data_IF_827470418704
#
_entry.id   IF_827470418704
#
_cell.length_a   1.000
_cell.length_b   1.000
_cell.length_c   1.000
_cell.angle_alpha   90.00
_cell.angle_beta   90.00
_cell.angle_gamma   90.00
#
_symmetry.space_group_name_H-M   'P 1'
#
loop_
_entity.id
_entity.type
_entity.pdbx_description
1 polymer ?
#
# COMPACT_ATOMS: atom_id res chain seq x y z
N UNK A 1 30.06 -6.34 -19.11
CA UNK A 1 29.64 -5.49 -19.55
C UNK A 1 29.36 -4.74 -18.55
N UNK A 2 29.77 -3.20 -19.15
CA UNK A 2 29.55 -1.94 -18.02
C UNK A 2 27.88 -1.99 -17.88
N UNK A 3 27.75 -1.72 -16.59
CA UNK A 3 26.34 -1.05 -15.86
C UNK A 3 26.02 0.43 -16.60
N UNK A 4 24.98 0.58 -16.57
CA UNK A 4 24.61 1.92 -17.33
C UNK A 4 24.31 2.75 -15.92
N UNK A 5 25.37 3.40 -15.54
CA UNK A 5 24.82 4.36 -14.12
C UNK A 5 23.98 5.71 -14.42
N UNK A 6 22.77 5.78 -15.23
CA UNK A 6 21.75 6.56 -15.01
C UNK A 6 22.10 7.57 -13.76
N UNK A 7 22.90 8.33 -13.67
CA UNK A 7 23.31 9.30 -12.91
C UNK A 7 22.12 10.11 -12.26
N UNK A 8 21.08 9.82 -11.52
CA UNK A 8 19.53 10.46 -11.33
C UNK A 8 19.74 11.81 -10.66
N UNK A 9 19.36 12.74 -11.16
CA UNK A 9 19.69 14.15 -10.42
C UNK A 9 19.22 14.45 -8.95
N UNK A 10 19.97 14.18 -8.57
CA UNK A 10 19.26 14.48 -6.54
C UNK A 10 18.72 16.06 -6.66
N UNK A 11 17.35 15.74 -5.85
CA UNK A 11 16.80 17.35 -5.46
C UNK A 11 17.04 17.40 -4.19
N UNK A 12 17.11 18.91 -3.52
CA UNK A 12 17.34 19.17 -1.94
C UNK A 12 17.00 18.03 -0.73
N UNK A 13 15.36 17.74 -1.25
CA UNK A 13 14.58 16.90 -0.86
C UNK A 13 15.09 15.29 -0.88
N UNK A 14 15.33 14.78 -1.86
CA UNK A 14 16.50 13.37 -1.82
C UNK A 14 17.58 13.52 -1.23
N UNK A 15 18.23 14.53 -1.12
CA UNK A 15 19.34 13.91 -0.46
C UNK A 15 18.98 14.21 1.14
N UNK A 16 18.19 15.46 1.31
CA UNK A 16 17.82 15.33 2.84
C UNK A 16 16.68 13.88 3.40
N UNK A 17 16.58 13.12 2.24
CA UNK A 17 15.86 11.82 2.92
C UNK A 17 16.75 10.66 2.87
N UNK A 18 17.56 11.01 1.94
CA UNK A 18 18.78 9.71 1.97
C UNK A 18 19.75 10.12 3.00
N UNK A 19 19.84 11.10 3.67
CA UNK A 19 20.82 11.73 4.91
C UNK A 19 20.12 11.13 6.59
N UNK A 20 18.53 11.44 5.83
CA UNK A 20 18.16 11.10 7.30
C UNK A 20 18.04 9.32 7.57
N UNK A 21 17.56 8.66 6.55
CA UNK A 21 17.28 7.14 6.59
C UNK A 21 18.12 6.59 6.23
N UNK A 22 19.76 6.93 5.54
CA UNK A 22 21.15 6.37 4.87
C UNK A 22 22.00 6.51 6.28
N UNK A 23 21.90 7.71 7.78
CA UNK A 23 23.03 8.29 8.20
C UNK A 23 22.37 8.30 9.53
N UNK A 24 21.18 9.15 9.50
CA UNK A 24 21.13 9.42 10.93
C UNK A 24 20.24 8.54 11.60
N UNK A 25 19.05 7.87 11.03
CA UNK A 25 18.13 6.64 11.47
C UNK A 25 19.34 5.06 11.82
N UNK A 26 19.24 5.27 12.89
CA UNK A 26 20.19 3.38 12.86
C UNK A 26 19.38 2.71 13.64
N UNK A 27 18.19 2.51 14.41
CA UNK A 27 17.47 1.68 14.91
C UNK A 27 16.27 2.53 14.67
N UNK A 28 15.04 1.35 14.34
CA UNK A 28 13.35 2.05 14.78
C UNK A 28 13.09 2.81 15.96
N UNK A 29 13.73 2.71 17.24
CA UNK A 29 14.01 3.43 18.30
C UNK A 29 14.22 4.98 18.29
N UNK A 30 14.68 5.28 17.20
CA UNK A 30 15.49 6.75 16.84
C UNK A 30 14.33 7.87 16.41
N UNK A 31 13.13 7.20 15.63
CA UNK A 31 11.82 7.66 15.86
C UNK A 31 11.07 8.63 16.76
N UNK A 32 11.13 10.16 16.40
CA UNK A 32 10.30 10.73 16.77
C UNK A 32 8.92 10.82 17.48
N UNK A 33 8.33 10.14 16.60
CA UNK A 33 7.05 9.98 16.48
C UNK A 33 6.41 8.53 16.76
N UNK A 34 4.99 8.02 17.32
CA UNK A 34 4.61 7.43 17.32
C UNK A 34 2.94 7.14 15.79
N UNK A 35 3.81 7.82 14.49
CA UNK A 35 3.00 7.91 13.75
C UNK A 35 2.68 6.65 13.11
N UNK A 36 2.95 5.51 13.87
CA UNK A 36 3.43 4.37 13.50
C UNK A 36 3.26 3.72 14.71
N UNK A 37 1.55 3.35 14.17
CA UNK A 37 0.41 2.50 15.33
C UNK A 37 1.24 1.08 14.70
N UNK A 38 1.04 -0.02 15.56
CA UNK A 38 0.53 -1.77 15.08
C UNK A 38 -0.88 -1.58 14.44
N UNK A 39 -0.77 -2.90 13.93
CA UNK A 39 -2.20 -2.96 13.05
C UNK A 39 -3.75 -3.40 13.84
N UNK A 40 -4.60 -2.37 13.73
CA UNK A 40 -5.18 -1.90 14.29
C UNK A 40 -6.07 -3.63 14.75
N UNK A 41 -5.94 -4.46 13.95
CA UNK A 41 -6.04 -6.13 14.38
C UNK A 41 -5.02 -6.71 14.56
N UNK A 42 -5.16 -8.00 15.08
CA UNK A 42 -3.58 -8.75 15.32
C UNK A 42 -3.44 -9.38 13.33
N UNK A 43 -1.69 -9.56 13.18
CA UNK A 43 -1.44 -9.92 12.14
C UNK A 43 -2.01 -11.82 11.58
N UNK A 44 -2.12 -11.59 10.68
CA UNK A 44 -3.00 -13.19 10.55
C UNK A 44 -1.94 -13.64 10.73
N UNK A 45 -1.62 -15.34 10.92
CA UNK A 45 -0.73 -16.48 11.37
C UNK A 45 0.04 -16.67 10.33
N UNK A 46 -0.36 -17.02 8.89
CA UNK A 46 0.83 -17.02 7.53
C UNK A 46 1.56 -15.77 7.43
N UNK A 47 1.01 -14.60 7.85
CA UNK A 47 1.82 -13.35 7.28
C UNK A 47 2.85 -13.15 8.63
N UNK A 48 2.91 -13.35 9.54
CA UNK A 48 3.32 -13.90 10.90
C UNK A 48 4.41 -14.69 10.81
N UNK A 49 4.44 -15.80 10.21
CA UNK A 49 5.00 -17.25 9.83
C UNK A 49 6.10 -16.47 8.50
N UNK A 50 5.52 -15.67 7.65
CA UNK A 50 6.41 -15.56 6.92
C UNK A 50 7.61 -14.29 7.43
N UNK A 51 7.15 -13.66 8.20
CA UNK A 51 7.98 -12.46 8.98
C UNK A 51 9.16 -13.27 9.48
N UNK A 52 8.74 -14.15 10.39
CA UNK A 52 9.56 -15.26 11.18
C UNK A 52 10.87 -15.70 10.43
N UNK A 53 10.77 -15.84 9.05
CA UNK A 53 11.65 -16.64 7.71
C UNK A 53 12.69 -15.36 8.05
N UNK A 54 11.66 -14.14 7.75
CA UNK A 54 13.08 -13.25 7.47
C UNK A 54 14.28 -12.98 7.95
N UNK A 55 15.61 -12.69 7.55
CA UNK A 55 16.75 -12.65 8.10
C UNK A 55 16.67 -11.59 9.01
N UNK A 56 16.88 -11.75 10.56
CA UNK A 56 17.51 -10.16 11.39
C UNK A 56 17.85 -9.51 11.12
N UNK A 57 18.93 -9.51 10.53
CA UNK A 57 19.59 -8.08 9.86
C UNK A 57 19.31 -7.26 8.83
N UNK A 58 18.17 -7.99 7.92
CA UNK A 58 16.73 -7.21 7.23
C UNK A 58 16.13 -6.76 7.92
N UNK A 59 15.71 -7.08 9.05
CA UNK A 59 14.21 -7.36 9.76
C UNK A 59 14.82 -5.57 10.73
N UNK A 60 16.19 -5.76 10.79
CA UNK A 60 16.76 -4.65 11.99
C UNK A 60 17.51 -3.28 11.06
N UNK A 61 17.50 -3.27 9.95
CA UNK A 61 17.51 -2.38 8.99
C UNK A 61 16.17 -1.50 8.57
N UNK A 62 15.07 -2.19 9.34
CA UNK A 62 13.18 -1.67 8.63
C UNK A 62 13.39 -0.83 9.60
N UNK A 63 13.04 0.37 8.65
CA UNK A 63 12.39 1.71 9.05
C UNK A 63 11.04 2.48 8.93
N UNK A 64 10.12 1.55 8.27
CA UNK A 64 8.90 1.41 8.14
C UNK A 64 7.84 0.98 9.45
N UNK A 65 7.01 1.97 9.36
CA UNK A 65 6.07 2.41 10.49
C UNK A 65 4.88 1.16 10.62
N UNK A 66 4.84 0.25 9.98
CA UNK A 66 3.60 -1.03 10.10
C UNK A 66 4.02 -2.38 9.28
N UNK A 67 2.87 -2.97 8.60
CA UNK A 67 3.05 -3.81 7.49
C UNK A 67 1.76 -2.88 6.56
N UNK A 68 2.26 -3.54 4.96
CA UNK A 68 1.22 -3.25 3.97
C UNK A 68 1.31 -4.97 3.15
N UNK A 69 0.03 -5.30 3.61
CA UNK A 69 -0.22 -6.56 2.80
C UNK A 69 -1.50 -6.86 2.01
N UNK A 70 -1.65 -6.37 1.39
CA UNK A 70 -2.72 -6.68 0.49
C UNK A 70 -3.11 -8.37 0.62
N UNK A 71 -4.51 -8.61 0.34
CA UNK A 71 -4.56 -9.86 -0.21
C UNK A 71 -5.18 -10.41 -1.50
N UNK A 72 -4.74 -11.91 -1.45
CA UNK A 72 -4.92 -12.15 -3.18
C UNK A 72 -3.85 -12.00 -3.71
N UNK A 73 -2.59 -12.67 -2.99
CA UNK A 73 -1.34 -12.53 -3.52
C UNK A 73 -0.49 -13.46 -4.35
N UNK A 74 -1.25 -14.98 -4.72
CA UNK A 74 -0.60 -16.18 -5.08
C UNK A 74 -0.20 -15.51 -6.58
N UNK A 75 0.95 -16.70 -6.64
CA UNK A 75 1.71 -16.06 -8.20
C UNK A 75 1.35 -14.04 -8.65
N UNK A 76 1.22 -13.51 -7.79
CA UNK A 76 1.27 -11.92 -8.25
C UNK A 76 2.29 -11.39 -8.44
N UNK A 77 3.29 -10.75 -9.39
CA UNK A 77 3.92 -9.55 -9.29
C UNK A 77 4.13 -8.34 -8.83
N UNK A 78 4.46 -7.98 -7.36
CA UNK A 78 4.32 -7.07 -6.39
C UNK A 78 5.57 -5.85 -7.09
N UNK A 79 5.72 -4.98 -6.99
CA UNK A 79 6.76 -3.49 -6.54
C UNK A 79 6.36 -3.52 -5.22
N UNK A 80 7.50 -2.97 -4.49
CA UNK A 80 7.62 -2.56 -2.94
C UNK A 80 8.48 -1.27 -3.58
N UNK A 81 7.52 0.43 -3.48
CA UNK A 81 8.19 1.72 -3.29
C UNK A 81 8.99 1.53 -1.84
N UNK A 82 10.19 1.82 -2.01
CA UNK A 82 10.90 2.43 -0.94
C UNK A 82 11.33 1.09 -0.07
N UNK A 83 12.03 0.14 -0.79
CA UNK A 83 11.64 -1.01 -0.06
C UNK A 83 13.09 -1.50 1.16
N UNK A 84 14.42 -0.59 0.99
CA UNK A 84 14.78 -0.58 2.05
C UNK A 84 15.51 -1.66 2.44
N UNK A 85 16.26 -2.32 3.58
CA UNK A 85 16.75 -3.81 2.97
C UNK A 85 15.80 -5.10 2.68
N UNK A 86 14.48 -4.54 2.34
CA UNK A 86 14.28 -5.66 1.56
C UNK A 86 13.15 -6.78 2.74
N UNK A 87 12.86 -5.91 3.98
CA UNK A 87 12.00 -7.06 4.83
C UNK A 87 10.53 -7.35 4.52
N UNK A 88 9.96 -6.32 3.67
CA UNK A 88 8.75 -6.98 3.14
C UNK A 88 8.56 -6.76 1.52
N UNK A 89 9.38 -6.38 0.99
CA UNK A 89 9.89 -7.57 0.06
C UNK A 89 10.36 -9.79 0.11
N UNK A 90 11.00 -9.78 1.14
CA UNK A 90 11.56 -11.28 1.12
C UNK A 90 9.84 -11.77 1.94
N UNK A 91 9.21 -10.96 2.88
CA UNK A 91 7.92 -11.75 3.66
C UNK A 91 6.69 -11.95 2.03
N UNK A 92 6.92 -11.05 1.70
CA UNK A 92 5.55 -11.10 0.04
C UNK A 92 6.50 -12.30 -0.79
N UNK A 93 7.66 -12.03 -1.02
CA UNK A 93 7.95 -13.13 -1.88
C UNK A 93 7.85 -14.78 -1.45
N UNK A 94 7.82 -14.77 -0.03
CA UNK A 94 7.02 -16.32 0.47
C UNK A 94 5.90 -16.42 0.20
N UNK A 95 5.10 -15.31 0.61
CA UNK A 95 3.70 -15.11 0.30
C UNK A 95 2.88 -15.13 -1.08
N UNK A 96 3.24 -14.36 -2.22
CA UNK A 96 3.25 -14.81 -3.66
C UNK A 96 3.58 -16.38 -3.95
N UNK A 97 4.16 -16.92 -3.24
CA UNK A 97 5.16 -18.13 -3.65
C UNK A 97 5.94 -18.43 -4.63
N UNK A 98 6.33 -19.40 -5.24
CA UNK A 98 7.50 -19.85 -6.36
C UNK A 98 7.08 -19.15 -7.71
N UNK A 99 5.88 -18.91 -7.74
CA UNK A 99 5.25 -18.55 -9.32
C UNK A 99 5.16 -17.16 -9.43
N UNK A 100 5.01 -16.42 -8.31
CA UNK A 100 4.83 -15.18 -7.90
C UNK A 100 6.24 -14.24 -8.14
N UNK A 101 6.52 -12.71 -8.07
CA UNK A 101 7.58 -12.43 -8.16
C UNK A 101 7.21 -10.77 -7.45
N UNK A 102 8.12 -10.32 -6.75
CA UNK A 102 9.04 -9.05 -6.32
C UNK A 102 9.64 -8.30 -6.43
N UNK A 103 9.80 -7.66 -6.66
CA UNK A 103 10.41 -6.21 -7.06
C UNK A 103 10.99 -5.07 -6.03
N UNK A 104 12.15 -4.88 -5.48
CA UNK A 104 11.77 -3.85 -4.22
C UNK A 104 12.64 -2.73 -5.11
N UNK A 105 12.34 -1.54 -4.94
CA UNK A 105 13.24 -0.48 -5.52
C UNK A 105 13.46 0.63 -4.05
N UNK A 106 14.34 1.43 -4.11
CA UNK A 106 15.09 1.97 -3.54
C UNK A 106 16.23 3.20 -4.00
N UNK A 107 16.51 4.37 -3.39
CA UNK A 107 17.33 5.14 -3.64
C UNK A 107 18.94 4.78 -2.89
N UNK A 108 18.66 3.96 -1.88
CA UNK A 108 19.68 4.07 -1.32
C UNK A 108 20.54 2.64 -1.23
N UNK A 109 21.59 2.76 -2.22
CA UNK A 109 22.51 1.84 -2.59
C UNK A 109 22.75 0.74 -1.63
N UNK A 110 23.38 1.29 0.04
CA UNK A 110 23.74 0.75 1.11
C UNK A 110 22.44 -0.26 1.38
N UNK A 111 21.34 0.49 0.97
CA UNK A 111 19.80 -0.56 2.04
C UNK A 111 19.82 -1.71 0.94
N UNK A 112 20.12 -1.55 -0.52
CA UNK A 112 19.55 -2.53 -1.55
C UNK A 112 21.23 -3.75 -1.48
N UNK A 113 22.50 -3.16 -1.04
CA UNK A 113 23.74 -4.06 -1.02
C UNK A 113 23.18 -5.00 0.13
N UNK A 114 22.58 -4.64 1.25
CA UNK A 114 21.86 -5.62 2.62
C UNK A 114 21.15 -6.54 1.93
N UNK A 115 20.08 -5.65 1.38
CA UNK A 115 18.62 -6.45 1.01
C UNK A 115 19.32 -7.79 -0.02
N UNK A 116 19.96 -7.68 -1.38
CA UNK A 116 20.88 -8.36 -1.89
C UNK A 116 21.60 -9.32 -2.03
N UNK A 117 22.22 -9.15 -0.08
CA UNK A 117 23.23 -9.99 0.06
C UNK A 117 22.69 -11.34 1.16
N UNK A 118 21.25 -10.90 1.31
CA UNK A 118 20.48 -12.05 1.76
C UNK A 118 19.74 -12.46 1.30
N UNK A 119 19.61 -12.72 -0.60
CA UNK A 119 18.43 -13.08 -1.40
C UNK A 119 18.75 -15.05 -1.22
N UNK A 120 19.95 -15.05 -1.09
CA UNK A 120 20.26 -16.76 -1.20
C UNK A 120 19.55 -17.62 0.00
N UNK A 121 19.67 -17.03 1.00
CA UNK A 121 19.27 -17.14 2.40
C UNK A 121 17.93 -17.20 2.49
N UNK A 122 17.15 -16.61 1.90
CA UNK A 122 15.72 -16.45 1.86
C UNK A 122 15.04 -17.72 0.85
N UNK A 123 15.79 -17.75 0.17
CA UNK A 123 15.53 -18.84 -1.00
C UNK A 123 15.86 -20.34 -0.77
N UNK A 124 16.70 -20.07 0.08
CA UNK A 124 17.31 -21.85 1.09
C UNK A 124 15.55 -22.18 1.68
N UNK A 125 15.41 -20.60 2.64
CA UNK A 125 14.86 -20.65 3.73
C UNK A 125 13.20 -21.02 2.90
N UNK A 126 12.85 -20.85 1.43
CA UNK A 126 11.62 -21.08 1.66
C UNK A 126 11.56 -21.93 0.60
N UNK A 127 13.04 -22.99 0.47
CA UNK A 127 12.52 -23.95 -0.80
C UNK A 127 12.84 -23.86 -2.20
N UNK A 128 13.07 -22.47 -2.41
CA UNK A 128 13.03 -22.17 -4.11
C UNK A 128 13.84 -22.52 -4.66
N UNK A 129 13.85 -23.17 -5.92
CA UNK A 129 14.99 -23.17 -6.59
C UNK A 129 15.76 -22.06 -7.65
N UNK A 130 14.94 -20.92 -7.39
CA UNK A 130 15.43 -19.58 -8.03
C UNK A 130 14.45 -18.57 -7.07
N UNK A 131 15.86 -16.85 -6.80
CA UNK A 131 14.99 -16.10 -6.84
C UNK A 131 13.63 -15.27 -7.57
N UNK A 132 12.82 -15.32 -6.50
CA UNK A 132 11.71 -14.90 -7.44
C UNK A 132 11.54 -13.59 -6.38
N UNK A 133 13.12 -12.21 -5.71
CA UNK A 133 12.56 -11.38 -5.66
C UNK A 133 14.34 -10.88 -6.60
N UNK A 134 13.53 -9.53 -6.71
CA UNK A 134 14.82 -8.55 -7.56
C UNK A 134 14.79 -6.85 -6.88
N UNK A 135 15.97 -6.54 -6.72
CA UNK A 135 16.24 -5.03 -6.22
C UNK A 135 16.97 -3.90 -6.73
N UNK A 136 16.44 -2.97 -7.36
CA UNK A 136 16.81 -2.08 -8.08
C UNK A 136 16.93 -0.86 -7.46
N UNK A 137 18.00 0.02 -7.68
CA UNK A 137 18.02 1.38 -7.63
C UNK A 137 17.64 2.38 -7.78
N UNK A 138 16.90 3.33 -7.80
CA UNK A 138 16.19 4.06 -8.45
C UNK A 138 15.32 5.01 -7.81
N UNK A 139 14.48 6.06 -8.44
CA UNK A 139 13.60 6.71 -7.62
C UNK A 139 12.22 6.13 -7.95
N UNK A 140 11.51 6.61 -7.22
CA UNK A 140 10.09 5.81 -7.12
C UNK A 140 9.39 6.84 -7.71
N UNK A 141 9.68 8.38 -8.58
CA UNK A 141 9.06 9.16 -9.66
C UNK A 141 9.61 8.79 -11.03
N UNK A 142 10.51 7.70 -11.19
CA UNK A 142 11.63 7.37 -12.24
C UNK A 142 11.65 5.77 -12.52
N UNK A 143 10.42 4.78 -12.10
CA UNK A 143 10.63 3.82 -12.07
C UNK A 143 10.91 3.06 -13.47
N UNK A 144 10.14 4.01 -14.88
CA UNK A 144 10.44 3.37 -16.32
C UNK A 144 11.84 3.74 -16.44
N UNK A 145 12.36 4.79 -15.89
CA UNK A 145 13.80 5.15 -16.57
C UNK A 145 14.69 4.09 -15.25
N UNK A 146 14.00 3.62 -14.24
CA UNK A 146 15.25 2.96 -13.27
C UNK A 146 14.90 1.36 -13.95
N UNK A 147 14.36 1.05 -15.20
CA UNK A 147 14.19 -0.09 -16.32
C UNK A 147 12.95 -1.01 -15.63
N UNK A 148 11.80 -0.47 -15.07
CA UNK A 148 10.80 -1.23 -14.64
C UNK A 148 9.81 -0.98 -16.16
N UNK A 149 9.28 -2.09 -16.27
CA UNK A 149 8.99 -2.57 -17.64
C UNK A 149 7.24 -1.73 -17.30
N UNK A 150 6.75 -1.44 -17.97
CA UNK A 150 5.59 -0.87 -18.37
C UNK A 150 4.21 -1.89 -18.15
N UNK A 151 2.86 -1.98 -17.69
CA UNK A 151 1.91 -3.04 -17.33
C UNK A 151 2.84 -4.36 -17.08
N UNK A 152 3.56 -4.41 -16.25
CA UNK A 152 4.00 -5.81 -15.88
C UNK A 152 3.84 -6.18 -13.94
N UNK A 153 3.44 -5.30 -13.14
CA UNK A 153 2.94 -5.60 -11.79
C UNK A 153 1.66 -5.66 -11.86
N UNK A 154 1.17 -6.63 -10.72
CA UNK A 154 -0.16 -6.93 -10.68
C UNK A 154 -0.57 -5.74 -9.17
N UNK A 155 0.32 -5.60 -8.49
CA UNK A 155 0.42 -5.03 -7.51
C UNK A 155 1.50 -3.82 -6.92
N UNK A 156 1.65 -2.29 -6.32
CA UNK A 156 2.41 -1.80 -6.35
C UNK A 156 1.85 -1.59 -4.27
N UNK A 157 3.02 -1.69 -3.71
CA UNK A 157 2.68 -1.53 -2.18
C UNK A 157 3.74 -0.12 -1.99
N UNK A 158 3.27 0.52 -0.76
CA UNK A 158 4.46 1.52 -0.13
C UNK A 158 3.42 1.45 1.02
N UNK A 159 4.48 1.87 2.00
CA UNK A 159 4.76 2.15 3.49
C UNK A 159 5.43 3.17 3.93
N UNK A 160 4.67 4.32 3.85
CA UNK A 160 5.44 5.83 4.99
C UNK A 160 6.47 6.57 3.77
N UNK A 161 6.63 5.97 2.36
CA UNK A 161 7.52 6.85 1.22
C UNK A 161 6.92 7.60 0.41
N UNK A 162 5.20 7.63 -0.08
CA UNK A 162 5.07 8.23 -0.59
C UNK A 162 5.26 10.02 -0.37
N UNK A 163 5.11 10.30 1.24
CA UNK A 163 5.28 11.06 1.47
C UNK A 163 6.34 11.88 1.36
N UNK A 164 7.47 11.22 1.14
CA UNK A 164 8.92 11.44 1.43
C UNK A 164 9.21 11.86 0.28
N UNK A 165 8.45 11.95 -0.97
CA UNK A 165 8.59 12.29 -2.16
C UNK A 165 8.20 13.94 -2.62
N UNK A 166 8.85 14.51 -3.46
CA UNK A 166 8.82 16.09 -3.72
C UNK A 166 7.66 16.14 -4.68
N UNK A 167 7.28 15.11 -5.33
CA UNK A 167 6.45 14.82 -6.97
C UNK A 167 5.78 13.71 -6.38
N UNK A 168 4.97 13.47 -5.79
CA UNK A 168 3.87 12.91 -5.60
C UNK A 168 2.91 12.38 -7.01
N UNK A 169 2.59 13.86 -7.71
CA UNK A 169 1.98 13.20 -9.29
C UNK A 169 2.22 12.37 -9.73
N UNK A 170 4.13 12.58 -9.78
CA UNK A 170 4.50 11.87 -10.52
C UNK A 170 4.58 10.36 -9.91
N UNK A 171 5.23 10.01 -9.25
CA UNK A 171 4.78 9.10 -8.12
C UNK A 171 3.83 8.01 -8.92
N UNK A 172 2.51 9.07 -8.63
CA UNK A 172 1.76 7.94 -8.83
C UNK A 172 1.10 7.92 -10.46
N UNK A 173 1.67 9.02 -11.31
CA UNK A 173 1.76 8.42 -12.88
C UNK A 173 2.87 7.42 -13.16
N UNK A 174 4.23 7.30 -12.55
CA UNK A 174 4.96 5.86 -12.93
C UNK A 174 4.29 4.71 -12.16
N UNK A 175 3.96 4.62 -11.27
CA UNK A 175 3.23 3.67 -10.67
C UNK A 175 2.06 2.99 -11.91
N UNK A 176 1.26 4.30 -12.01
CA UNK A 176 0.14 3.96 -13.42
C UNK A 176 0.95 3.15 -14.30
N UNK A 177 1.78 3.82 -14.66
CA UNK A 177 2.75 3.44 -15.86
C UNK A 177 3.10 1.90 -15.89
N UNK A 178 3.32 1.27 -14.63
CA UNK A 178 4.20 -0.13 -14.51
C UNK A 178 3.18 -0.94 -13.99
N UNK A 179 1.65 -0.80 -13.30
CA UNK A 179 0.99 -0.95 -13.41
C UNK A 179 0.31 -2.03 -14.24
N UNK A 180 -0.69 -3.49 -14.43
CA UNK A 180 -1.12 -3.83 -15.32
C UNK A 180 -2.82 -2.95 -15.38
N UNK A 181 -3.16 -3.65 -16.57
CA UNK A 181 -4.91 -3.41 -16.40
C UNK A 181 -5.65 -4.68 -15.56
N UNK A 182 -5.71 -3.65 -14.22
CA UNK A 182 -6.30 -4.64 -13.70
C UNK A 182 -5.72 -4.21 -12.07
N UNK A 183 -4.58 -3.74 -12.39
CA UNK A 183 -3.34 -4.34 -10.75
C UNK A 183 -3.90 -2.63 -10.13
N UNK A 184 -3.06 -3.04 -8.58
CA UNK A 184 -3.84 -2.00 -7.57
C UNK A 184 -2.51 -1.52 -7.29
N UNK A 185 -2.66 -0.47 -6.93
CA UNK A 185 -1.49 0.31 -5.74
C UNK A 185 -2.48 -0.18 -4.43
N UNK A 186 -1.81 -0.28 -3.44
CA UNK A 186 -2.12 -0.51 -2.26
C UNK A 186 -0.95 -0.02 -0.96
N UNK A 187 -1.45 0.71 -0.32
CA UNK A 187 -0.36 1.42 0.44
C UNK A 187 -0.75 2.45 1.85
N UNK A 188 0.17 2.24 2.34
CA UNK A 188 -0.21 3.06 3.84
C UNK A 188 0.46 4.42 3.61
N UNK A 189 -0.36 5.28 4.11
CA UNK A 189 0.70 6.84 4.47
C UNK A 189 0.31 7.57 5.60
N UNK A 190 0.60 8.71 5.87
CA UNK A 190 -0.11 9.74 6.67
C UNK A 190 -0.84 10.69 5.53
N UNK A 191 -1.83 11.20 6.23
CA UNK A 191 -2.83 12.33 5.67
C UNK A 191 -2.82 13.17 6.60
N UNK A 192 -3.30 14.38 5.97
CA UNK A 192 -3.93 15.37 6.94
C UNK A 192 -5.47 16.18 6.20
N UNK A 193 -5.94 17.03 7.49
CA UNK A 193 -6.90 17.64 7.09
C UNK A 193 -7.40 18.88 6.22
N UNK A 194 -5.92 18.96 5.91
CA UNK A 194 -6.21 19.91 5.10
C UNK A 194 -4.30 20.68 4.50
N UNK A 195 -3.91 21.58 3.27
CA UNK A 195 -2.97 21.80 3.03
C UNK A 195 -1.60 22.17 4.15
N UNK A 196 -0.76 21.70 4.35
CA UNK A 196 0.23 22.13 5.32
C UNK A 196 1.10 23.99 4.97
N UNK A 197 1.37 24.15 5.76
CA UNK A 197 2.66 25.61 5.47
C UNK A 197 3.31 25.35 5.20
N UNK A 198 4.11 26.32 4.72
CA UNK A 198 5.55 25.78 3.99
C UNK A 198 6.52 25.89 5.16
N UNK A 199 5.85 26.80 6.47
CA UNK A 199 6.60 26.15 7.65
C UNK A 199 7.08 24.64 8.31
N UNK A 200 5.69 24.17 8.13
CA UNK A 200 5.78 22.07 8.47
C UNK A 200 6.32 21.72 7.53
N UNK A 201 6.47 22.09 5.57
CA UNK A 201 6.66 21.59 4.87
C UNK A 201 8.59 21.74 4.91
N UNK A 202 9.04 22.49 5.60
CA UNK A 202 10.21 22.98 5.54
C UNK A 202 10.94 22.27 6.25
N UNK A 203 9.92 21.83 7.57
CA UNK A 203 11.27 21.59 8.49
C UNK A 203 11.44 20.09 8.59
N UNK A 204 12.81 20.03 8.56
CA UNK A 204 13.51 18.79 8.65
C UNK A 204 12.80 17.91 8.85
N UNK A 205 12.47 17.32 10.28
CA UNK A 205 12.16 16.68 11.66
C UNK A 205 10.49 15.73 10.76
N UNK A 206 9.93 17.50 10.62
CA UNK A 206 8.21 16.71 10.24
C UNK A 206 8.88 16.07 8.81
N UNK A 207 9.18 16.33 7.95
CA UNK A 207 9.49 15.75 6.54
C UNK A 207 10.35 13.92 6.98
N UNK A 208 11.01 14.40 7.36
CA UNK A 208 11.52 12.96 7.86
C UNK A 208 10.70 11.69 8.52
N UNK A 209 9.75 12.47 9.52
CA UNK A 209 8.95 11.36 10.29
C UNK A 209 7.85 10.95 9.06
N UNK A 210 7.52 11.77 7.80
CA UNK A 210 6.33 11.83 6.83
C UNK A 210 5.50 12.23 7.12
N UNK A 211 5.37 13.62 8.57
CA UNK A 211 4.34 14.81 8.89
C UNK A 211 4.61 16.26 8.08
N UNK A 212 5.46 16.56 7.56
CA UNK A 212 5.71 17.87 6.66
C UNK A 212 5.89 17.54 5.06
N UNK A 213 5.40 16.04 4.68
CA UNK A 213 5.13 15.89 3.36
C UNK A 213 3.21 15.02 3.27
N UNK A 214 3.07 15.30 4.51
CA UNK A 214 1.70 14.41 4.31
C UNK A 214 0.86 15.43 3.32
N UNK A 215 -0.18 14.63 2.77
CA UNK A 215 -1.15 14.58 1.75
C UNK A 215 -2.26 15.16 2.30
N UNK A 216 -2.93 16.22 2.06
CA UNK A 216 -4.17 16.56 2.14
C UNK A 216 -5.25 15.45 1.71
N UNK A 217 -5.76 14.70 2.16
CA UNK A 217 -6.45 13.15 1.94
C UNK A 217 -7.65 13.46 0.34
N UNK A 218 -8.17 15.22 -0.21
CA UNK A 218 -8.63 15.23 -0.84
C UNK A 218 -7.52 15.81 -2.31
N UNK A 219 -6.67 15.78 -2.02
CA UNK A 219 -5.60 16.28 -3.22
C UNK A 219 -5.04 14.81 -3.33
N UNK A 220 -5.06 13.43 -2.83
CA UNK A 220 -5.38 12.50 -3.23
C UNK A 220 -6.20 11.95 -3.88
N UNK A 221 -7.18 12.41 -4.14
CA UNK A 221 -8.63 11.89 -4.79
C UNK A 221 -8.50 12.87 -5.98
N UNK A 222 -8.27 13.92 -6.52
CA UNK A 222 -7.86 14.93 -7.16
C UNK A 222 -6.70 14.28 -8.60
N UNK A 223 -5.67 13.56 -7.36
CA UNK A 223 -4.58 13.24 -8.21
C UNK A 223 -4.27 11.78 -8.66
N UNK A 224 -5.27 10.97 -7.84
CA UNK A 224 -5.26 10.01 -8.52
C UNK A 224 -6.78 10.18 -9.64
N UNK A 225 -7.46 10.49 -9.73
CA UNK A 225 -8.31 10.94 -10.62
C UNK A 225 -7.68 11.39 -12.07
N UNK A 226 -6.81 12.80 -11.87
CA UNK A 226 -6.18 12.91 -12.83
C UNK A 226 -4.68 12.24 -13.61
N UNK A 227 -4.37 11.09 -12.83
CA UNK A 227 -3.54 10.14 -13.28
C UNK A 227 -4.03 9.41 -13.84
N UNK A 228 -5.60 8.42 -13.70
CA UNK A 228 -6.15 8.24 -14.39
C UNK A 228 -6.88 6.59 -13.35
N UNK A 229 -6.42 6.56 -12.41
CA UNK A 229 -7.00 5.35 -10.99
C UNK A 229 -8.08 5.67 -10.88
N UNK A 230 -9.21 4.42 -10.21
CA UNK A 230 -10.05 4.33 -9.30
C UNK A 230 -10.49 5.50 -8.12
N UNK A 231 -11.45 5.82 -7.85
CA UNK A 231 -11.42 6.56 -7.06
C UNK A 231 -10.58 5.94 -5.68
N UNK A 232 -9.64 6.66 -4.78
CA UNK A 232 -9.06 5.74 -3.82
C UNK A 232 -10.41 5.26 -2.52
N UNK A 233 -9.70 4.06 -2.09
CA UNK A 233 -10.80 3.32 -1.19
C UNK A 233 -9.71 3.01 -0.14
N UNK A 234 -10.59 3.60 1.00
CA UNK A 234 -9.83 3.23 2.55
C UNK A 234 -10.21 2.18 2.85
N UNK A 235 -9.12 1.55 2.86
CA UNK A 235 -8.88 0.04 3.75
C UNK A 235 -9.44 0.19 5.28
N UNK A 236 -7.94 1.15 5.79
CA UNK A 236 -8.34 0.89 7.52
C UNK A 236 -7.66 2.48 7.90
N UNK A 237 -7.79 3.16 9.02
CA UNK A 237 -7.10 4.22 9.20
C UNK A 237 -7.02 4.08 10.76
N UNK A 238 -5.55 4.67 11.54
CA UNK A 238 -6.05 5.16 12.43
C UNK A 238 -4.93 6.38 12.95
N UNK A 239 -4.97 7.07 14.34
CA UNK A 239 -4.82 8.46 14.18
C UNK A 239 -3.45 8.13 15.07
N UNK A 240 -2.25 8.87 14.76
CA UNK A 240 -0.81 8.79 14.71
C UNK A 240 -0.87 9.29 16.20
N UNK A 241 0.26 8.93 17.12
CA UNK A 241 0.63 9.54 18.19
C UNK A 241 2.09 10.49 17.92
N UNK A 242 2.21 11.96 18.20
CA UNK A 242 2.76 13.14 18.28
C UNK A 242 2.95 13.17 19.88
N UNK A 243 4.29 12.40 20.18
CA UNK A 243 4.60 12.83 21.62
C UNK A 243 5.49 13.93 21.95
N UNK A 244 6.37 14.76 20.91
CA UNK A 244 7.08 15.72 20.85
C UNK A 244 6.51 16.83 20.92
N UNK A 245 6.16 17.64 22.05
CA UNK A 245 5.45 18.99 22.06
C UNK A 245 5.85 20.10 21.48
N UNK A 246 7.43 20.16 20.94
CA UNK A 246 7.69 21.17 19.71
C UNK A 246 7.28 21.16 18.76
N UNK A 247 6.80 19.73 18.14
CA UNK A 247 6.06 19.42 16.96
C UNK A 247 4.35 19.63 17.16
N UNK A 248 3.91 19.19 18.26
CA UNK A 248 3.12 19.59 18.07
C UNK A 248 2.47 21.02 18.01
N UNK A 249 2.99 21.92 18.71
CA UNK A 249 2.80 22.92 18.31
C UNK A 249 2.90 24.02 17.22
N UNK A 250 4.31 23.31 16.44
CA UNK A 250 4.30 23.94 14.95
C UNK A 250 3.43 23.30 14.14
N UNK A 251 2.73 22.00 14.38
CA UNK A 251 1.31 21.27 13.74
C UNK A 251 0.45 22.18 14.26
N UNK A 252 -0.34 22.84 15.03
CA UNK A 252 -1.37 23.60 14.99
C UNK A 252 -2.61 22.84 15.36
N UNK A 253 -2.97 23.22 14.95
CA UNK A 253 -4.97 22.78 14.21
C UNK A 253 -4.81 21.21 13.36
N UNK A 254 -3.53 20.92 12.97
CA UNK A 254 -3.47 19.92 11.46
C UNK A 254 -3.56 18.66 12.35
N UNK A 255 -4.81 17.86 11.81
CA UNK A 255 -4.91 16.76 12.19
C UNK A 255 -4.01 15.36 11.49
N UNK A 256 -3.83 14.32 12.03
CA UNK A 256 -3.24 13.73 10.83
C UNK A 256 -3.64 12.28 11.38
N UNK A 257 -3.65 11.43 10.12
CA UNK A 257 -4.57 10.23 10.07
C UNK A 257 -3.07 9.31 9.45
N UNK A 258 -2.51 7.91 10.01
CA UNK A 258 -2.24 7.12 8.93
C UNK A 258 -3.06 6.29 8.39
N UNK A 259 -3.40 6.09 7.46
CA UNK A 259 -4.26 6.15 6.16
C UNK A 259 -3.88 4.56 5.06
N UNK A 260 -4.41 3.52 5.20
CA UNK A 260 -4.40 2.36 4.02
C UNK A 260 -5.17 2.53 2.79
N UNK A 261 -4.71 3.44 1.50
CA UNK A 261 -5.77 3.47 0.80
C UNK A 261 -5.21 2.02 -0.23
N UNK A 262 -6.15 1.47 -1.31
CA UNK A 262 -6.14 0.79 -2.93
C UNK A 262 -6.58 2.00 -3.69
N UNK A 263 -6.00 1.56 -4.69
CA UNK A 263 -6.20 2.64 -5.82
C UNK A 263 -6.17 1.53 -6.72
N UNK A 264 -7.18 0.90 -8.03
CA UNK A 264 -7.18 0.70 -8.91
C UNK A 264 -7.24 1.09 -10.78
N UNK A 265 -6.28 0.25 -11.34
CA UNK A 265 -6.08 0.85 -12.74
C UNK A 265 -6.90 -0.17 -13.40
N UNK A 266 -8.22 0.31 -13.75
CA UNK A 266 -9.72 0.27 -14.19
C UNK A 266 -10.60 0.65 -15.11
N UNK A 267 -11.17 0.11 -16.23
CA UNK A 267 -12.06 1.41 -16.97
C UNK A 267 -12.68 2.04 -16.12
N UNK A 268 -13.11 3.19 -16.60
CA UNK A 268 -13.94 3.77 -16.32
C UNK A 268 -15.36 3.57 -17.20
N UNK A 269 -16.26 4.08 -15.99
CA UNK A 269 -18.07 4.72 -16.62
C UNK A 269 -18.65 3.21 -16.47
N UNK A 270 -18.26 1.91 -15.68
CA UNK A 270 -19.41 1.35 -15.17
C UNK A 270 -20.40 1.89 -13.82
N UNK A 271 -21.33 2.54 -14.40
CA UNK A 271 -22.63 3.29 -13.56
C UNK A 271 -23.65 2.15 -12.75
N UNK A 272 -24.00 0.92 -13.59
CA UNK A 272 -24.87 0.25 -13.26
C UNK A 272 -24.41 -0.84 -11.63
N UNK A 273 -25.25 -0.74 -10.35
CA UNK A 273 -24.70 -1.22 -9.81
C UNK A 273 -25.25 -2.72 -10.09
N UNK A 274 -24.61 -3.75 -9.30
CA UNK A 274 -24.71 -5.17 -9.44
C UNK A 274 -24.64 -6.63 -8.22
N UNK A 275 -25.09 -7.82 -8.30
CA UNK A 275 -25.27 -8.56 -7.07
C UNK A 275 -23.71 -9.43 -7.24
N UNK A 276 -23.29 -8.95 -6.58
CA UNK A 276 -21.98 -10.32 -6.21
C UNK A 276 -21.96 -11.00 -5.05
N UNK A 277 -21.09 -12.31 -5.31
CA UNK A 277 -20.88 -13.02 -4.17
C UNK A 277 -19.84 -13.22 -4.35
N UNK A 278 -18.78 -13.40 -3.24
CA UNK A 278 -17.82 -14.01 -2.44
C UNK A 278 -17.60 -14.81 -2.62
N UNK A 279 -16.79 -16.08 -2.90
CA UNK A 279 -16.54 -17.49 -3.41
C UNK A 279 -16.05 -18.18 -1.84
N UNK A 280 -14.85 -17.33 -1.27
CA UNK A 280 -14.16 -18.01 -0.16
C UNK A 280 -12.62 -18.43 -0.31
N UNK A 281 -12.44 -17.73 -1.42
CA UNK A 281 -11.32 -18.68 -2.32
C UNK A 281 -9.84 -17.24 -1.71
N UNK A 282 -10.22 -16.46 -1.38
CA UNK A 282 -8.46 -15.58 -0.69
C UNK A 282 -8.10 -16.25 0.88
N UNK A 283 -6.84 -16.75 0.67
CA UNK A 283 -6.35 -17.32 1.78
C UNK A 283 -6.09 -16.29 2.45
N UNK A 284 -6.36 -16.69 3.94
CA UNK A 284 -6.56 -15.79 5.31
C UNK A 284 -8.13 -15.17 5.29
N UNK A 285 -8.78 -14.88 4.26
CA UNK A 285 -10.39 -14.14 4.16
C UNK A 285 -11.36 -15.20 3.79
N UNK A 286 -11.29 -17.04 4.16
CA UNK A 286 -11.67 -17.63 3.46
C UNK A 286 -13.41 -17.13 3.34
N UNK A 287 -13.94 -17.26 5.19
CA UNK A 287 -14.98 -16.62 5.45
C UNK A 287 -15.41 -15.30 5.60
N UNK A 288 -14.03 -14.20 5.73
CA UNK A 288 -15.01 -13.04 5.18
C UNK A 288 -13.54 -11.86 4.71
N UNK A 289 -14.23 -11.14 3.96
CA UNK A 289 -13.36 -10.60 3.11
C UNK A 289 -13.88 -8.86 3.31
N UNK A 290 -12.75 -8.11 3.81
CA UNK A 290 -12.54 -6.77 4.15
C UNK A 290 -12.40 -5.72 3.05
N UNK A 291 -12.85 -5.62 2.21
CA UNK A 291 -12.43 -5.28 0.72
C UNK A 291 -11.88 -3.57 1.05
N UNK A 292 -12.95 -2.84 1.93
CA UNK A 292 -12.91 -1.82 2.19
C UNK A 292 -13.33 -1.04 3.39
N UNK A 293 -13.31 0.60 3.83
CA UNK A 293 -14.53 0.84 4.83
C UNK A 293 -15.94 0.13 4.91
N UNK A 294 -16.19 0.32 3.20
CA UNK A 294 -17.85 0.12 3.06
C UNK A 294 -18.01 -1.28 2.76
N UNK A 295 -17.61 -1.70 2.39
CA UNK A 295 -17.77 -3.42 1.57
C UNK A 295 -16.63 -4.53 2.56
N UNK A 296 -17.63 -5.18 3.21
CA UNK A 296 -16.90 -6.32 3.69
C UNK A 296 -18.18 -7.75 3.29
N UNK A 297 -17.30 -8.49 2.64
CA UNK A 297 -17.80 -9.41 1.90
C UNK A 297 -17.96 -10.59 2.76
N UNK A 298 -19.20 -11.79 3.17
CA UNK A 298 -19.37 -12.78 3.66
C UNK A 298 -19.08 -13.62 2.48
N UNK A 299 -18.66 -14.75 2.76
CA UNK A 299 -18.53 -15.89 1.40
C UNK A 299 -20.25 -16.98 1.64
N UNK A 300 -20.23 -16.32 0.23
CA UNK A 300 -21.77 -17.29 0.08
C UNK A 300 -22.75 -16.25 0.02
N UNK A 301 -22.75 -15.25 0.44
CA UNK A 301 -23.67 -13.95 0.99
C UNK A 301 -23.25 -13.52 -0.28
N UNK A 302 -24.53 -12.80 -0.64
CA UNK A 302 -25.03 -11.78 -2.20
C UNK A 302 -24.98 -10.25 -1.42
N UNK A 303 -24.29 -9.55 -2.04
CA UNK A 303 -24.22 -8.16 -2.04
C UNK A 303 -24.04 -7.37 -2.75
N UNK A 304 -25.05 -6.16 -2.86
CA UNK A 304 -25.18 -5.37 -3.80
C UNK A 304 -23.54 -4.27 -3.87
N UNK A 305 -23.47 -4.00 -4.78
CA UNK A 305 -21.99 -3.23 -4.88
C UNK A 305 -22.42 -2.16 -6.07
N UNK A 306 -21.67 -1.06 -6.17
CA UNK A 306 -21.92 -0.11 -6.86
C UNK A 306 -20.86 -0.42 -8.38
N UNK A 307 -21.57 0.75 -9.29
CA UNK A 307 -20.58 0.30 -10.74
C UNK A 307 -19.27 0.50 -10.44
N UNK A 308 -18.89 0.94 -9.63
CA UNK A 308 -17.08 1.03 -10.06
C UNK A 308 -16.56 -0.14 -8.93
N UNK A 309 -17.11 -0.42 -8.20
CA UNK A 309 -16.92 -1.46 -7.05
C UNK A 309 -16.95 -2.57 -7.66
N UNK A 310 -17.99 -2.93 -8.85
CA UNK A 310 -18.35 -3.91 -9.59
C UNK A 310 -17.42 -3.85 -10.73
N UNK A 311 -16.80 -3.07 -10.91
CA UNK A 311 -15.97 -2.96 -12.27
C UNK A 311 -14.98 -3.31 -11.35
N UNK A 312 -14.14 -2.91 -10.31
CA UNK A 312 -12.49 -3.57 -9.83
C UNK A 312 -12.97 -5.28 -9.59
N UNK A 313 -14.12 -5.60 -9.16
CA UNK A 313 -14.45 -6.65 -8.74
C UNK A 313 -13.84 -7.58 -9.73
N UNK A 314 -14.53 -7.24 -11.30
CA UNK A 314 -14.39 -7.54 -12.53
C UNK A 314 -13.26 -7.76 -12.81
N UNK A 315 -12.82 -6.60 -12.86
CA UNK A 315 -11.36 -6.40 -13.92
C UNK A 315 -9.69 -6.83 -12.94
N UNK A 316 -10.06 -6.91 -12.07
CA UNK A 316 -8.63 -7.44 -10.99
C UNK A 316 -8.59 -8.62 -10.18
N UNK A 317 -7.95 -9.02 -9.97
CA UNK A 317 -7.06 -10.13 -9.68
C UNK A 317 -8.13 -10.98 -8.41
N UNK A 318 -9.02 -9.74 -7.73
CA UNK A 318 -10.24 -10.87 -7.16
C UNK A 318 -11.58 -11.60 -8.23
N UNK A 319 -11.56 -11.17 -9.36
CA UNK A 319 -12.37 -11.77 -10.54
C UNK A 319 -13.16 -13.00 -10.25
N UNK A 320 -11.61 -13.79 -9.95
CA UNK A 320 -11.59 -15.46 -9.79
C UNK A 320 -12.66 -16.18 -8.40
N UNK A 321 -12.57 -14.71 -7.29
CA UNK A 321 -13.34 -15.05 -6.28
C UNK A 321 -14.45 -14.30 -6.24
N UNK A 322 -14.92 -13.60 -7.22
CA UNK A 322 -16.62 -13.55 -7.39
C UNK A 322 -17.42 -13.52 -8.47
N UNK A 323 -18.37 -14.14 -7.92
CA UNK A 323 -19.73 -14.31 -9.20
C UNK A 323 -20.81 -13.40 -8.77
N UNK A 324 -20.73 -12.73 -10.08
CA UNK A 324 -21.43 -11.93 -10.83
C UNK A 324 -23.07 -12.19 -11.32
N UNK A 325 -24.32 -11.46 -10.62
CA UNK A 325 -25.40 -11.52 -11.28
C UNK A 325 -26.17 -10.38 -12.05
N UNK A 326 -26.53 -10.35 -13.16
CA UNK A 326 -27.18 -9.11 -13.32
C UNK A 326 -28.00 -7.97 -12.61
N UNK A 327 -28.68 -7.33 -12.89
CA UNK A 327 -29.57 -6.53 -11.98
C UNK A 327 -30.58 -7.25 -12.44
N UNK A 328 -31.82 -7.82 -11.64
CA UNK A 328 -32.95 -8.04 -12.31
C UNK A 328 -33.17 -9.98 -12.43
N UNK A 329 -32.26 -10.81 -11.88
CA UNK A 329 -32.30 -12.28 -12.16
C UNK A 329 -33.03 -12.44 -10.71
N UNK A 330 -34.22 -13.67 -11.49
CA UNK A 330 -35.09 -13.99 -10.17
C UNK A 330 -34.58 -14.31 -9.08
N UNK A 331 -34.78 -13.98 -7.97
CA UNK A 331 -34.57 -14.64 -6.75
C UNK A 331 -36.17 -15.99 -6.37
N UNK A 332 -35.51 -16.65 -6.35
CA UNK A 332 -35.51 -18.17 -5.93
C UNK A 332 -36.14 -17.92 -4.15
N UNK A 333 -36.88 -18.19 -3.47
CA UNK A 333 -37.15 -17.89 -1.98
C UNK A 333 -36.35 -18.06 -1.31
N UNK A 334 -35.44 -18.11 -0.95
CA UNK A 334 -34.51 -18.11 0.37
C UNK A 334 -35.09 -18.00 1.48
N UNK A 335 -35.63 -19.02 2.47
CA UNK A 335 -36.56 -18.98 3.85
C UNK A 335 -35.61 -17.87 4.62
N UNK A 336 -36.21 -17.09 5.04
CA UNK A 336 -35.80 -15.86 6.22
C UNK A 336 -35.26 -16.67 7.44
N UNK A 337 -34.13 -16.48 7.73
CA UNK A 337 -34.08 -16.00 9.18
C UNK A 337 -33.95 -14.54 9.45
N UNK A 338 -35.35 -14.37 10.40
CA UNK A 338 -34.97 -12.56 10.86
C UNK A 338 -33.49 -12.47 11.57
N UNK A 339 -32.67 -11.22 10.97
CA UNK A 339 -32.07 -10.59 11.54
C UNK A 339 -31.95 -9.40 11.30
N UNK A 340 -32.45 -8.46 11.79
CA UNK A 340 -32.56 -6.73 12.37
C UNK A 340 -31.08 -6.07 11.50
N UNK A 341 -30.94 -6.02 10.01
CA UNK A 341 -30.24 -5.51 9.54
C UNK A 341 -30.32 -3.63 10.02
N UNK A 342 -29.13 -3.27 11.16
CA UNK A 342 -29.24 -1.86 11.20
C UNK A 342 -28.75 -1.09 10.19
N UNK A 343 -29.72 -0.45 9.20
CA UNK A 343 -29.21 0.71 8.72
C UNK A 343 -28.78 1.66 9.42
N UNK A 344 -27.64 1.73 9.53
CA UNK A 344 -27.34 3.09 9.97
C UNK A 344 -26.79 3.73 8.65
N UNK A 345 -27.45 4.81 8.11
CA UNK A 345 -27.28 5.38 6.94
C UNK A 345 -27.06 6.70 7.62
N UNK A 346 -25.73 7.22 7.73
CA UNK A 346 -24.80 8.36 8.08
C UNK A 346 -23.57 8.31 8.41
N UNK A 347 -22.94 8.90 7.75
CA UNK A 347 -21.97 9.09 7.85
C UNK A 347 -20.34 8.01 8.14
N UNK A 348 -20.68 7.72 6.58
CA UNK A 348 -19.66 6.60 5.91
C UNK A 348 -17.71 7.69 6.51
N UNK A 349 -17.30 6.43 6.98
CA UNK A 349 -15.67 6.77 7.01
C UNK A 349 -15.00 7.94 6.32
N UNK A 350 -15.26 8.84 5.53
CA UNK A 350 -14.66 9.62 4.25
C UNK A 350 -14.54 10.43 5.60
N UNK A 351 -12.98 10.05 6.32
CA UNK A 351 -12.65 11.52 6.78
C UNK A 351 -13.34 11.98 8.30
N UNK A 352 -14.31 11.42 8.76
CA UNK A 352 -14.56 11.97 9.85
C UNK A 352 -14.07 12.36 11.07
N UNK A 353 -12.30 11.48 10.78
CA UNK A 353 -11.45 11.89 11.73
C UNK A 353 -10.93 12.90 11.88
N UNK A 354 -11.29 13.81 10.31
CA UNK A 354 -10.45 14.63 9.95
C UNK A 354 -11.24 15.75 9.67
N UNK A 355 -12.40 15.77 9.65
CA UNK A 355 -13.31 16.87 9.08
C UNK A 355 -13.71 17.55 10.68
#
# INVERSE_FOLDING_TARGET
MAQNNSAFSDSSVHVDVKDYYGKRLQKTADLKTGACIAPAQPLPAFIRDALKKVHPEVTARYYGCGLVVPECLEGCRILDLGSGSGRDCYMLSSLVGEKGHVTGIDMTEAQLELARKYMDYHMKEFGYKEPNVRFVQGYIEALVEAGLEKNSFDIIISNCVVNLSPDKKKVLEEAYSVLKDGGEVYFSDIYCNGRLTEEIKSHKVLWGECLGGALWWKDLLQLAEQVGFSQPRLVTASIPTIDDKELQDLLGDFKFVSATYRLFKVPRGNTKSCKVMYNGGITGAEDVFQFDCHYTFKANEAVEVDGEAASILTHSRFAEDFTFQPPGGSCEPCNKPKVSVLLHTSDCYDCVVLS
#
